data_IF_897480391027
#
_entry.id   IF_897480391027
#
_cell.length_a   1.000
_cell.length_b   1.000
_cell.length_c   1.000
_cell.angle_alpha   90.00
_cell.angle_beta   90.00
_cell.angle_gamma   90.00
#
_symmetry.space_group_name_H-M   'P 1'
#
loop_
_entity.id
_entity.type
_entity.pdbx_description
1 polymer ?
#
# COMPACT_ATOMS: atom_id res chain seq x y z
N UNK A 1 -14.17 -4.54 -1.85
CA UNK A 1 -15.09 -3.43 -1.90
C UNK A 1 -15.54 -2.95 -0.38
N UNK A 2 -16.59 -4.18 0.19
CA UNK A 2 -17.61 -3.90 1.12
C UNK A 2 -16.16 -3.75 2.17
N UNK A 3 -15.45 -3.90 2.43
CA UNK A 3 -14.34 -3.72 3.80
C UNK A 3 -14.12 -2.67 3.76
N UNK A 4 -14.01 -1.73 2.70
CA UNK A 4 -13.47 -0.28 2.35
C UNK A 4 -14.77 0.58 2.93
N UNK A 5 -15.88 -0.21 2.13
CA UNK A 5 -17.30 0.88 2.72
C UNK A 5 -17.73 0.73 3.57
N UNK A 6 -17.29 -0.60 4.79
CA UNK A 6 -17.59 -0.70 6.13
C UNK A 6 -16.52 0.05 7.21
N UNK A 7 -15.23 0.35 6.83
CA UNK A 7 -14.57 0.30 7.75
C UNK A 7 -13.85 1.93 7.19
N UNK A 8 -13.55 2.08 6.11
CA UNK A 8 -13.01 3.33 5.66
C UNK A 8 -13.71 4.23 5.42
N UNK A 9 -14.57 4.17 4.90
CA UNK A 9 -15.90 5.40 4.49
C UNK A 9 -16.67 5.87 5.54
N UNK A 10 -16.59 5.54 6.66
CA UNK A 10 -17.34 6.02 7.73
C UNK A 10 -16.55 6.84 8.43
N UNK A 11 -15.10 6.35 8.73
CA UNK A 11 -14.28 7.90 9.05
C UNK A 11 -13.39 8.04 7.95
N UNK A 12 -13.90 8.43 6.95
CA UNK A 12 -13.09 8.79 5.78
C UNK A 12 -13.09 10.57 6.30
N UNK A 13 -13.67 11.27 6.81
CA UNK A 13 -13.12 12.84 7.40
C UNK A 13 -12.36 13.08 8.49
N UNK A 14 -12.30 11.83 9.11
CA UNK A 14 -10.95 11.99 10.24
C UNK A 14 -9.78 11.75 9.24
N UNK A 15 -9.36 10.94 8.02
CA UNK A 15 -8.00 11.05 7.73
C UNK A 15 -7.31 12.23 6.57
N UNK A 16 -6.46 12.68 7.09
CA UNK A 16 -5.71 13.57 6.80
C UNK A 16 -5.51 13.81 5.26
N UNK A 17 -5.68 14.97 4.70
CA UNK A 17 -5.59 14.92 3.30
C UNK A 17 -4.19 15.65 2.85
N UNK A 18 -3.75 15.23 1.60
CA UNK A 18 -2.24 15.51 1.30
C UNK A 18 -2.16 15.16 -0.14
N UNK A 19 -0.86 16.07 -0.82
CA UNK A 19 -0.33 15.46 -1.95
C UNK A 19 0.44 14.58 -1.78
N UNK A 20 0.21 13.56 -2.18
CA UNK A 20 1.34 12.29 -2.21
C UNK A 20 1.91 12.03 -3.24
N UNK A 21 2.25 10.87 -3.19
CA UNK A 21 3.22 10.63 -4.29
C UNK A 21 2.54 9.40 -5.26
N UNK A 22 1.76 8.57 -4.97
CA UNK A 22 0.91 7.50 -4.98
C UNK A 22 1.29 6.08 -5.86
N UNK A 23 2.82 6.53 -6.22
CA UNK A 23 3.64 5.16 -6.73
C UNK A 23 4.65 5.19 -5.71
N UNK A 24 4.80 4.72 -4.40
CA UNK A 24 6.34 4.75 -3.55
C UNK A 24 6.16 3.32 -4.10
N UNK A 25 7.30 2.94 -4.73
CA UNK A 25 7.22 1.29 -5.10
C UNK A 25 8.87 1.36 -5.29
N UNK A 26 9.36 0.19 -4.91
CA UNK A 26 11.41 0.10 -4.96
C UNK A 26 11.79 0.32 -6.46
N UNK A 27 10.71 -0.06 -7.74
CA UNK A 27 11.35 0.69 -8.50
C UNK A 27 11.34 2.54 -8.94
N UNK A 28 11.04 2.87 -7.69
CA UNK A 28 10.75 4.53 -7.90
C UNK A 28 11.59 4.99 -6.83
N UNK A 29 12.21 4.03 -5.92
CA UNK A 29 13.19 4.42 -4.86
C UNK A 29 14.80 4.62 -5.85
N UNK A 30 15.37 5.22 -5.10
CA UNK A 30 17.27 5.61 -5.61
C UNK A 30 17.62 5.23 -4.19
N UNK A 31 18.77 4.24 -4.23
CA UNK A 31 19.69 3.73 -3.36
C UNK A 31 21.37 4.02 -4.11
N UNK A 32 21.77 4.09 -2.84
CA UNK A 32 23.25 4.11 -2.90
C UNK A 32 24.36 2.97 -3.08
N UNK A 33 25.50 2.79 -3.58
CA UNK A 33 26.26 1.97 -3.47
C UNK A 33 26.06 1.02 -1.80
N UNK A 34 25.91 1.79 -0.92
CA UNK A 34 25.57 1.19 0.18
C UNK A 34 24.17 0.23 0.80
N UNK A 35 23.03 0.90 0.15
CA UNK A 35 22.01 1.08 -0.06
C UNK A 35 21.02 1.71 0.90
N UNK A 36 21.79 2.74 1.41
CA UNK A 36 21.39 3.94 1.60
C UNK A 36 20.21 4.84 0.74
N UNK A 37 18.91 5.28 0.80
CA UNK A 37 17.72 5.74 0.16
C UNK A 37 18.31 7.52 -0.33
N UNK A 38 18.48 7.60 -1.76
CA UNK A 38 19.23 8.97 -1.87
C UNK A 38 18.18 9.71 -2.58
N UNK A 39 16.63 9.21 -3.14
CA UNK A 39 15.86 9.61 -3.91
C UNK A 39 14.47 9.23 -4.09
N UNK A 40 13.74 9.50 -4.37
CA UNK A 40 11.85 8.88 -5.24
C UNK A 40 12.16 9.83 -6.68
N UNK A 41 11.50 8.99 -7.57
CA UNK A 41 11.85 9.36 -8.75
C UNK A 41 9.93 8.68 -9.26
N UNK A 42 9.66 9.66 -10.70
CA UNK A 42 8.56 9.40 -10.98
C UNK A 42 7.15 9.84 -10.64
N UNK A 43 7.01 11.27 -10.78
CA UNK A 43 5.81 11.74 -9.83
C UNK A 43 4.59 12.12 -10.80
N UNK A 44 4.73 11.52 -11.80
CA UNK A 44 3.44 10.91 -12.63
C UNK A 44 2.42 10.99 -12.24
N UNK A 45 2.13 10.10 -10.85
CA UNK A 45 1.10 9.26 -10.44
C UNK A 45 0.40 10.33 -9.30
N UNK A 46 1.31 11.60 -8.77
CA UNK A 46 0.67 12.00 -7.55
C UNK A 46 -0.36 12.72 -7.98
N UNK A 47 -1.06 12.50 -6.74
CA UNK A 47 -2.56 12.74 -6.58
C UNK A 47 -2.73 13.54 -5.14
N UNK A 48 -3.72 14.37 -4.56
CA UNK A 48 -4.20 14.97 -3.32
C UNK A 48 -5.42 13.94 -2.92
N UNK A 49 -4.65 13.26 -1.98
CA UNK A 49 -5.67 12.26 -1.22
C UNK A 49 -5.43 12.10 0.27
N UNK A 50 -5.88 10.80 0.64
CA UNK A 50 -5.64 10.52 2.10
C UNK A 50 -3.92 10.31 2.00
N UNK A 51 -3.66 10.70 2.98
CA UNK A 51 -2.46 10.88 3.72
C UNK A 51 -1.67 9.78 4.25
N UNK A 52 -2.35 8.43 4.86
CA UNK A 52 -2.13 7.69 4.89
C UNK A 52 -2.20 6.31 3.44
N UNK A 53 -2.82 7.12 2.56
CA UNK A 53 -2.94 6.13 1.34
C UNK A 53 -1.52 5.75 0.71
N UNK A 54 -0.29 7.02 0.91
CA UNK A 54 1.15 6.99 0.48
C UNK A 54 1.93 5.47 1.36
N UNK A 55 1.79 5.91 2.52
CA UNK A 55 2.55 4.41 3.28
C UNK A 55 1.97 2.97 2.84
N UNK A 56 0.61 3.24 2.83
CA UNK A 56 -0.63 1.77 2.24
C UNK A 56 0.01 1.47 0.76
N UNK A 57 0.50 2.17 -0.19
CA UNK A 57 0.72 1.59 -1.76
C UNK A 57 2.38 1.05 -1.45
N UNK A 58 3.07 2.35 -0.46
CA UNK A 58 4.74 1.31 -0.56
C UNK A 58 4.30 -0.24 0.35
N UNK A 59 3.85 -0.52 1.15
CA UNK A 59 3.12 -1.69 1.86
C UNK A 59 2.51 -2.42 0.96
N UNK A 60 1.55 -2.35 0.00
CA UNK A 60 1.29 -3.42 -1.21
C UNK A 60 1.96 -3.93 -2.02
N UNK A 61 3.20 -2.74 -2.32
CA UNK A 61 4.51 -3.55 -2.87
C UNK A 61 5.57 -4.66 -2.14
N UNK A 62 5.72 -4.06 -1.32
CA UNK A 62 6.77 -4.65 0.17
C UNK A 62 6.24 -6.01 0.65
N UNK A 63 4.84 -5.92 0.34
CA UNK A 63 4.05 -7.77 0.67
C UNK A 63 4.01 -8.28 -0.38
N UNK A 64 4.44 -7.99 -1.80
CA UNK A 64 4.39 -8.73 -2.78
C UNK A 64 5.33 -10.14 -2.47
N UNK A 65 4.87 -11.06 -3.11
CA UNK A 65 5.77 -12.32 -3.08
C UNK A 65 6.46 -12.94 -1.82
N UNK A 66 6.14 -12.17 -0.21
CA UNK A 66 6.67 -12.20 0.64
C UNK A 66 5.96 -13.56 1.34
N UNK A 67 6.53 -14.20 2.19
CA UNK A 67 6.19 -15.44 2.99
C UNK A 67 5.39 -14.76 4.47
N UNK A 68 6.01 -14.04 4.82
CA UNK A 68 5.63 -13.44 6.00
C UNK A 68 5.61 -11.31 5.01
N UNK A 69 4.33 -10.65 5.27
CA UNK A 69 4.11 -9.60 4.38
C UNK A 69 3.52 -8.91 5.68
N UNK A 70 3.26 -9.11 6.56
CA UNK A 70 3.29 -8.26 7.89
C UNK A 70 4.51 -7.45 7.99
N UNK A 71 5.47 -7.88 8.70
CA UNK A 71 7.12 -7.19 9.10
C UNK A 71 7.19 -6.24 8.13
N UNK A 72 7.48 -6.55 6.47
CA UNK A 72 8.08 -5.30 6.32
C UNK A 72 6.94 -4.11 5.81
N UNK A 73 5.12 -4.46 5.87
CA UNK A 73 4.30 -3.78 5.97
C UNK A 73 4.21 -2.65 7.14
N UNK A 74 4.75 -3.48 8.57
CA UNK A 74 4.64 -2.62 9.75
C UNK A 74 5.79 -1.54 10.32
N UNK A 75 7.30 -2.21 9.58
CA UNK A 75 8.62 -1.73 9.66
C UNK A 75 7.99 -0.32 8.29
N UNK A 76 7.50 0.39 7.26
CA UNK A 76 7.35 1.07 6.45
C UNK A 76 6.25 1.78 7.39
N UNK A 77 5.06 1.16 8.20
CA UNK A 77 4.23 1.96 8.89
C UNK A 77 4.62 2.79 10.14
N UNK A 78 5.49 2.08 11.10
CA UNK A 78 6.51 2.71 12.11
C UNK A 78 7.53 3.82 11.10
N UNK A 79 8.08 3.56 10.27
CA UNK A 79 9.08 4.54 9.73
C UNK A 79 8.28 5.84 8.66
N UNK A 80 7.21 5.59 8.28
CA UNK A 80 6.57 6.85 7.86
C UNK A 80 5.73 7.37 9.19
N UNK A 81 4.99 7.06 10.42
CA UNK A 81 4.68 7.55 11.34
C UNK A 81 5.61 8.65 12.14
N UNK A 82 6.97 8.18 11.92
CA UNK A 82 8.24 8.73 12.83
C UNK A 82 7.90 9.65 12.07
N UNK A 83 7.93 10.07 10.75
CA UNK A 83 7.96 10.69 9.79
C UNK A 83 6.94 12.23 9.72
N UNK A 84 6.00 11.47 10.07
CA UNK A 84 4.27 12.09 9.67
C UNK A 84 3.59 11.11 10.28
N UNK A 85 3.42 11.71 11.75
CA UNK A 85 2.32 11.19 12.46
C UNK A 85 1.15 11.03 12.20
N UNK A 86 0.62 9.98 12.05
CA UNK A 86 -0.90 9.19 11.30
C UNK A 86 -1.55 9.40 12.57
N UNK A 87 -2.98 9.30 13.32
CA UNK A 87 -3.82 9.43 14.04
C UNK A 87 -4.59 8.03 14.21
N UNK A 88 -5.14 7.75 14.88
CA UNK A 88 -5.62 6.11 15.00
C UNK A 88 -6.63 5.77 14.04
N UNK A 89 -7.36 6.83 13.50
CA UNK A 89 -7.79 6.44 12.06
C UNK A 89 -7.91 5.88 10.95
N UNK A 90 -6.08 6.38 10.93
CA UNK A 90 -5.36 6.64 9.78
C UNK A 90 -4.92 5.01 9.96
N UNK A 91 -4.18 4.48 11.11
CA UNK A 91 -3.59 3.24 11.60
C UNK A 91 -4.55 2.13 11.34
N UNK A 92 -6.21 2.62 11.87
CA UNK A 92 -7.04 1.19 11.18
C UNK A 92 -7.13 1.24 10.20
N UNK A 93 -7.24 2.40 9.24
CA UNK A 93 -7.28 2.38 7.31
C UNK A 93 -6.61 1.61 6.87
N UNK A 94 -5.58 1.47 7.17
CA UNK A 94 -4.30 1.93 6.21
C UNK A 94 -4.20 0.20 5.66
N UNK A 95 -4.80 -1.18 6.59
CA UNK A 95 -5.20 -2.20 5.58
C UNK A 95 -5.30 -2.58 4.71
N UNK A 96 -7.19 -1.93 5.05
CA UNK A 96 -8.07 -1.80 3.99
C UNK A 96 -7.57 -1.16 2.36
N UNK A 97 -6.86 0.71 2.84
CA UNK A 97 -6.08 0.79 1.53
C UNK A 97 -5.23 0.12 1.34
N UNK A 98 -4.48 -0.97 1.56
CA UNK A 98 -3.60 -1.88 1.53
C UNK A 98 -4.67 -2.66 0.13
N UNK A 99 -5.11 -3.12 0.62
CA UNK A 99 -6.81 -3.83 -0.28
C UNK A 99 -7.13 -3.26 -1.51
N UNK A 100 -7.31 -2.08 -1.38
CA UNK A 100 -7.69 -1.13 -2.57
C UNK A 100 -6.55 -1.16 -3.50
N UNK A 101 -5.25 -0.59 -2.85
CA UNK A 101 -4.03 -0.67 -3.87
C UNK A 101 -4.20 -1.71 -4.89
N UNK A 102 -4.00 -2.80 -4.20
CA UNK A 102 -3.64 -4.35 -4.67
C UNK A 102 -5.21 -4.66 -5.80
N UNK A 103 -6.04 -4.01 -5.05
CA UNK A 103 -7.29 -4.13 -6.33
C UNK A 103 -7.49 -3.45 -7.62
N UNK A 104 -7.14 -2.13 -7.26
CA UNK A 104 -6.61 -1.38 -7.95
C UNK A 104 -5.78 -2.05 -9.13
N UNK A 105 -4.46 -2.23 -8.78
CA UNK A 105 -2.93 -2.86 -9.66
C UNK A 105 -3.70 -4.31 -10.41
N UNK A 106 -4.57 -5.16 -10.27
CA UNK A 106 -5.02 -6.19 -10.50
C UNK A 106 -5.64 -5.74 -11.98
N UNK A 107 -6.66 -4.50 -11.81
CA UNK A 107 -7.73 -4.39 -12.34
C UNK A 107 -6.93 -3.62 -13.81
N UNK A 108 -5.99 -2.43 -12.95
CA UNK A 108 -5.61 -1.94 -14.03
C UNK A 108 -4.48 -2.81 -15.00
N UNK A 109 -4.50 -3.64 -14.52
CA UNK A 109 -3.25 -4.93 -15.19
C UNK A 109 -4.10 -5.32 -16.15
N UNK A 110 -5.33 -6.07 -15.66
CA UNK A 110 -6.34 -6.68 -16.55
C UNK A 110 -6.78 -6.01 -17.51
N UNK A 111 -7.37 -4.56 -17.53
CA UNK A 111 -7.90 -3.97 -18.58
C UNK A 111 -6.26 -3.48 -19.35
N UNK A 112 -5.20 -3.03 -19.25
CA UNK A 112 -4.04 -3.18 -19.63
C UNK A 112 -3.44 -4.07 -20.70
N UNK A 113 -3.95 -5.07 -20.02
CA UNK A 113 -3.42 -6.69 -20.81
C UNK A 113 -4.77 -6.91 -22.00
N UNK A 114 -5.42 -6.19 -22.07
CA UNK A 114 -6.59 -6.14 -23.10
C UNK A 114 -6.30 -5.24 -24.35
N UNK A 115 -5.72 -4.10 -24.07
CA UNK A 115 -5.35 -2.98 -24.75
C UNK A 115 -4.19 -3.41 -25.40
N UNK A 116 -3.44 -3.73 -24.87
CA UNK A 116 -2.06 -3.92 -25.18
C UNK A 116 -1.25 -5.83 -24.97
N UNK A 117 -2.23 -6.94 -25.85
CA UNK A 117 -1.22 -8.15 -25.45
C UNK A 117 -0.10 -8.70 -25.72
N UNK A 118 0.43 -7.85 -26.60
CA UNK A 118 1.90 -7.82 -26.80
C UNK A 118 2.94 -8.19 -25.66
N UNK A 119 2.50 -6.88 -24.62
CA UNK A 119 3.03 -6.27 -23.69
C UNK A 119 3.17 -7.66 -21.98
N UNK A 120 3.90 -8.41 -22.06
CA UNK A 120 3.94 -9.08 -21.19
C UNK A 120 4.61 -8.27 -20.04
N UNK A 121 4.63 -7.13 -19.80
CA UNK A 121 5.01 -6.24 -18.65
C UNK A 121 4.28 -6.50 -17.71
N UNK A 122 3.41 -5.75 -18.55
CA UNK A 122 1.79 -5.72 -17.72
C UNK A 122 1.19 -6.76 -16.77
N UNK A 123 1.90 -7.90 -16.84
CA UNK A 123 1.49 -9.22 -16.62
C UNK A 123 2.18 -9.58 -15.28
N UNK A 124 3.33 -9.13 -14.60
CA UNK A 124 4.36 -9.34 -13.92
C UNK A 124 3.56 -9.33 -12.62
N UNK A 125 3.46 -7.94 -12.11
CA UNK A 125 2.78 -7.61 -10.74
C UNK A 125 1.45 -8.33 -10.50
N UNK A 126 0.63 -8.93 -11.62
CA UNK A 126 -0.51 -9.53 -11.34
C UNK A 126 -0.76 -10.56 -10.89
N UNK A 127 0.03 -11.88 -10.77
CA UNK A 127 0.08 -12.82 -9.99
C UNK A 127 0.57 -12.53 -8.55
N UNK A 128 1.18 -11.76 -8.20
CA UNK A 128 1.70 -11.49 -6.81
C UNK A 128 0.71 -10.77 -6.20
N UNK A 129 0.48 -9.84 -6.64
CA UNK A 129 -0.99 -9.17 -5.80
C UNK A 129 -2.18 -9.88 -5.91
N UNK A 130 -2.50 -10.72 -6.62
CA UNK A 130 -3.84 -11.75 -6.55
C UNK A 130 -3.34 -12.95 -4.84
N UNK A 131 -2.10 -13.34 -5.97
CA UNK A 131 -1.79 -14.16 -4.25
C UNK A 131 -1.40 -13.41 -3.07
N UNK A 132 -1.45 -12.06 -2.50
CA UNK A 132 -1.46 -11.36 -1.61
C UNK A 132 -2.66 -11.40 -1.15
N UNK A 133 -3.82 -10.79 -2.14
CA UNK A 133 -5.11 -10.60 -1.77
C UNK A 133 -5.91 -11.68 -1.05
N UNK A 134 -5.06 -12.62 -1.62
CA UNK A 134 -6.08 -14.50 -1.33
C UNK A 134 -5.57 -14.28 0.29
N UNK A 135 -4.22 -14.23 0.66
CA UNK A 135 -3.86 -14.57 1.59
C UNK A 135 -4.78 -13.10 2.47
N UNK A 136 -4.63 -12.07 2.29
CA UNK A 136 -5.41 -10.77 3.32
C UNK A 136 -6.95 -11.51 3.30
N UNK A 137 -7.69 -11.97 2.11
CA UNK A 137 -8.89 -12.01 2.50
C UNK A 137 -9.04 -13.45 3.72
N UNK A 138 -8.40 -14.16 3.56
CA UNK A 138 -8.37 -15.06 5.21
C UNK A 138 -7.38 -14.90 5.99
N UNK A 139 -7.55 -13.25 6.37
CA UNK A 139 -6.89 -12.70 7.65
C UNK A 139 -8.34 -12.19 8.23
N UNK A 140 -8.00 -11.86 9.24
CA UNK A 140 -9.04 -10.99 10.28
C UNK A 140 -8.64 -9.27 10.06
N UNK A 141 -8.59 -8.79 9.06
CA UNK A 141 -8.55 -7.23 9.08
C UNK A 141 -8.34 -6.40 9.93
N UNK A 142 -9.18 -6.05 11.06
CA UNK A 142 -9.24 -5.62 11.78
C UNK A 142 -8.31 -5.71 13.20
N UNK A 143 -7.99 -6.82 13.23
CA UNK A 143 -6.87 -7.86 14.01
C UNK A 143 -5.32 -7.25 13.52
N UNK A 144 -5.42 -7.83 12.33
CA UNK A 144 -4.40 -7.01 11.53
C UNK A 144 -3.54 -5.84 11.59
N UNK A 145 -5.22 -4.56 11.60
CA UNK A 145 -4.63 -3.55 11.58
C UNK A 145 -4.64 -2.72 13.25
N UNK A 146 -5.36 -3.34 14.12
CA UNK A 146 -4.36 -3.41 15.58
C UNK A 146 -3.39 -3.77 15.95
N UNK A 147 -2.74 -5.22 14.76
CA UNK A 147 -1.21 -5.78 15.38
C UNK A 147 -0.26 -4.44 14.75
N UNK A 148 -0.74 -4.05 13.17
CA UNK A 148 0.25 -3.03 12.71
C UNK A 148 0.29 -1.79 14.01
N UNK A 149 -0.70 -1.20 14.60
CA UNK A 149 -1.36 -0.12 15.47
C UNK A 149 0.09 -0.44 16.36
N UNK A 150 -0.38 -1.90 17.19
CA UNK A 150 0.90 -1.91 18.44
C UNK A 150 2.29 -2.10 17.79
N UNK A 151 2.50 -2.26 16.60
CA UNK A 151 4.19 -2.59 16.23
C UNK A 151 4.35 -0.87 15.80
N UNK A 152 3.52 0.08 15.64
CA UNK A 152 4.07 1.28 15.40
C UNK A 152 4.79 2.07 16.58
N UNK A 153 3.91 1.42 17.84
CA UNK A 153 3.91 2.22 19.10
C UNK A 153 5.24 1.69 20.02
N UNK A 154 5.40 0.70 19.70
CA UNK A 154 6.89 -0.38 20.60
C UNK A 154 8.17 -0.38 19.66
#
# INVERSE_FOLDING_TARGET
LNEYENNVLPIAIELKMAVIHNDGNDHNILVDEKGETTGIIDFGDMVFSYQVAEPAVCMAYLGLEKEDAFTPMAQILKGYHSCFSLNNSELKSVIYLVCIRLCISVTMSAWRMKLFPENKYLSVSQKPAWDLLRKLEKEDLEKFADRLTEYVFN
#
